data_IF_186330778531
#
_entry.id   IF_186330778531
#
_cell.length_a   1.000
_cell.length_b   1.000
_cell.length_c   1.000
_cell.angle_alpha   90.00
_cell.angle_beta   90.00
_cell.angle_gamma   90.00
#
_symmetry.space_group_name_H-M   'P 1'
#
loop_
_entity.id
_entity.type
_entity.pdbx_description
1 polymer ?
#
# COMPACT_ATOMS: atom_id res chain seq x y z
N UNK A 1 1.23 33.02 4.23
CA UNK A 1 2.40 31.76 3.96
C UNK A 1 3.36 31.83 3.06
N UNK A 2 3.20 32.25 2.08
CA UNK A 2 4.48 32.37 0.97
C UNK A 2 5.25 33.30 1.34
N UNK A 3 5.58 34.63 1.86
CA UNK A 3 6.14 35.64 2.70
C UNK A 3 7.04 35.29 3.83
N UNK A 4 5.93 34.28 4.70
CA UNK A 4 6.35 33.40 6.02
C UNK A 4 7.93 32.41 5.57
N UNK A 5 7.17 31.76 4.72
CA UNK A 5 8.20 30.91 4.01
C UNK A 5 9.86 31.30 3.77
N UNK A 6 9.18 32.85 2.89
CA UNK A 6 10.80 33.48 2.17
C UNK A 6 11.70 33.73 3.77
N UNK A 7 10.94 34.40 4.39
CA UNK A 7 11.60 34.66 5.43
C UNK A 7 11.83 33.75 6.32
N UNK A 8 11.69 32.86 6.69
CA UNK A 8 12.23 31.18 7.16
C UNK A 8 13.06 30.87 6.44
N UNK A 9 13.26 31.12 5.52
CA UNK A 9 14.55 30.42 4.89
C UNK A 9 16.32 31.24 5.29
N UNK A 10 15.86 32.44 5.09
CA UNK A 10 16.87 32.76 5.45
C UNK A 10 17.17 33.55 6.84
N UNK A 11 16.17 33.33 7.89
CA UNK A 11 16.50 33.91 8.87
C UNK A 11 15.50 33.07 9.73
N UNK A 12 16.26 32.21 11.05
CA UNK A 12 15.60 31.58 11.94
C UNK A 12 14.86 32.24 12.87
N UNK A 13 14.92 33.68 13.51
CA UNK A 13 13.80 34.17 14.00
C UNK A 13 13.38 33.29 15.64
N UNK A 14 13.80 32.26 16.17
CA UNK A 14 13.05 31.38 17.20
C UNK A 14 12.61 30.45 16.61
N UNK A 15 13.57 29.81 15.18
CA UNK A 15 13.18 28.41 15.17
C UNK A 15 14.71 27.72 15.31
N UNK A 16 14.50 26.23 15.53
CA UNK A 16 15.70 25.42 15.67
C UNK A 16 16.30 25.20 14.66
N UNK A 17 16.03 25.74 12.93
CA UNK A 17 16.50 25.88 12.01
C UNK A 17 15.83 26.61 10.91
N UNK A 18 16.73 26.79 9.68
CA UNK A 18 16.23 27.20 8.24
C UNK A 18 15.26 26.95 7.73
N UNK A 19 14.22 27.07 7.08
CA UNK A 19 13.25 25.87 6.48
C UNK A 19 13.97 25.82 5.13
N UNK A 20 14.21 24.68 4.58
CA UNK A 20 14.64 24.52 3.33
C UNK A 20 13.65 23.96 2.20
N UNK A 21 13.26 22.92 2.31
CA UNK A 21 12.36 22.14 1.11
C UNK A 21 11.40 21.91 1.76
N UNK A 22 10.07 21.79 1.13
CA UNK A 22 8.85 21.72 1.55
C UNK A 22 8.66 19.86 1.45
N UNK A 23 8.15 19.85 2.53
CA UNK A 23 7.83 17.88 2.56
C UNK A 23 7.24 17.78 1.40
N UNK A 24 7.34 16.34 0.76
CA UNK A 24 6.84 15.99 -0.42
C UNK A 24 5.20 15.65 0.40
N UNK A 25 4.29 15.93 -0.09
CA UNK A 25 3.20 15.42 0.01
C UNK A 25 2.75 14.29 -0.80
N UNK A 26 2.48 13.01 0.11
CA UNK A 26 2.14 11.53 -0.57
C UNK A 26 0.23 12.30 -1.13
N UNK A 27 -0.04 11.79 -2.40
CA UNK A 27 -1.44 12.29 -2.90
C UNK A 27 -2.13 11.33 -2.51
N UNK A 28 -3.01 11.23 -2.01
CA UNK A 28 -4.30 10.08 -1.78
C UNK A 28 -4.55 9.84 -2.63
N UNK A 29 -5.05 8.48 -2.74
CA UNK A 29 -5.40 7.64 -4.14
C UNK A 29 -6.50 7.93 -4.09
N UNK A 30 -7.86 8.90 -4.44
CA UNK A 30 -8.99 8.82 -4.78
C UNK A 30 -10.03 7.61 -5.63
N UNK A 31 -10.22 6.91 -4.75
CA UNK A 31 -11.65 5.70 -5.33
C UNK A 31 -12.43 5.97 -5.56
N UNK A 32 -13.80 6.00 -6.36
CA UNK A 32 -15.22 5.80 -5.90
C UNK A 32 -15.62 4.77 -6.46
N UNK A 33 -16.16 3.94 -5.10
CA UNK A 33 -16.78 2.50 -5.56
C UNK A 33 -15.87 1.56 -5.65
N UNK A 34 -15.92 0.01 -5.48
CA UNK A 34 -15.26 -0.95 -6.33
C UNK A 34 -15.30 -0.97 -7.39
N UNK A 35 -13.80 -0.75 -8.15
CA UNK A 35 -13.86 -1.00 -9.58
C UNK A 35 -13.26 -2.07 -9.95
N UNK A 36 -14.19 -2.58 -11.53
CA UNK A 36 -13.79 -3.71 -12.04
C UNK A 36 -12.60 -3.20 -12.64
N UNK A 37 -11.13 -4.16 -12.48
CA UNK A 37 -10.14 -3.96 -13.47
C UNK A 37 -10.05 -4.78 -14.85
N UNK A 38 -9.45 -3.96 -16.11
CA UNK A 38 -9.20 -4.86 -16.68
C UNK A 38 -7.80 -5.91 -16.92
N UNK A 39 -8.01 -7.10 -16.83
CA UNK A 39 -6.92 -8.29 -16.39
C UNK A 39 -5.85 -8.29 -17.28
N UNK A 40 -6.16 -7.54 -18.42
CA UNK A 40 -4.85 -7.61 -19.54
C UNK A 40 -4.20 -6.84 -19.59
N UNK A 41 -4.22 -5.87 -18.34
CA UNK A 41 -3.49 -4.94 -18.05
C UNK A 41 -2.43 -5.63 -16.94
N UNK A 42 -2.73 -6.98 -16.53
CA UNK A 42 -1.52 -7.06 -15.32
C UNK A 42 -0.73 -8.05 -16.07
N UNK A 43 0.71 -7.56 -15.79
CA UNK A 43 1.60 -7.96 -16.22
C UNK A 43 2.62 -8.26 -15.70
N UNK A 44 4.08 -9.60 -15.62
CA UNK A 44 5.28 -9.50 -14.62
C UNK A 44 4.63 -10.29 -12.99
N UNK A 45 3.54 -11.45 -13.73
CA UNK A 45 3.41 -11.69 -12.39
C UNK A 45 4.06 -12.77 -11.56
N UNK A 46 4.29 -13.02 -10.56
CA UNK A 46 5.65 -13.43 -10.08
C UNK A 46 4.79 -14.02 -8.22
N UNK A 47 4.83 -15.39 -7.83
CA UNK A 47 4.30 -15.54 -6.37
C UNK A 47 5.34 -15.39 -5.72
N UNK A 48 4.58 -14.07 -4.71
CA UNK A 48 5.31 -13.85 -3.18
C UNK A 48 4.72 -15.02 -2.06
N UNK A 49 3.49 -15.01 -2.21
CA UNK A 49 3.13 -16.15 -0.71
C UNK A 49 2.05 -17.14 -1.43
N UNK A 50 1.75 -18.21 -0.90
CA UNK A 50 0.65 -19.16 -1.24
C UNK A 50 0.60 -19.79 0.22
N UNK A 51 -0.70 -19.70 0.68
CA UNK A 51 -1.66 -20.67 1.79
C UNK A 51 -2.31 -21.36 1.03
N UNK A 52 -2.98 -22.13 1.43
CA UNK A 52 -3.96 -23.64 1.48
C UNK A 52 -4.95 -22.64 0.60
N UNK A 53 -5.42 -21.76 0.44
CA UNK A 53 -6.33 -21.34 0.36
C UNK A 53 -6.46 -19.83 -0.99
N UNK A 54 -5.31 -19.11 -0.34
CA UNK A 54 -5.01 -17.84 -1.05
C UNK A 54 -3.23 -17.77 -2.18
N UNK A 55 -3.42 -17.34 -2.86
CA UNK A 55 -1.94 -16.46 -3.47
C UNK A 55 -2.10 -15.35 -3.14
N UNK A 56 -0.78 -14.58 -3.16
CA UNK A 56 -0.66 -13.44 -3.17
C UNK A 56 0.43 -13.25 -4.57
N UNK A 57 0.66 -12.59 -5.19
CA UNK A 57 1.39 -12.26 -6.34
C UNK A 57 2.21 -10.67 -6.48
N UNK A 58 3.02 -11.27 -6.78
CA UNK A 58 3.60 -9.46 -7.15
C UNK A 58 3.28 -9.15 -8.70
N UNK A 59 2.75 -7.90 -9.08
CA UNK A 59 2.24 -7.45 -11.09
C UNK A 59 2.84 -6.46 -10.71
N UNK A 60 1.96 -5.95 -12.32
CA UNK A 60 2.26 -4.47 -12.35
C UNK A 60 1.15 -4.50 -13.43
N UNK A 61 -0.03 -3.38 -12.55
CA UNK A 61 -0.96 -2.79 -13.70
C UNK A 61 -0.95 -1.66 -14.50
N UNK A 62 -0.05 -1.82 -15.57
CA UNK A 62 -0.37 -0.51 -16.38
C UNK A 62 1.46 -0.46 -15.55
N UNK A 63 1.14 0.57 -15.10
CA UNK A 63 3.10 0.80 -15.11
C UNK A 63 3.14 1.42 -13.54
N UNK A 64 2.48 0.89 -12.88
CA UNK A 64 2.43 0.69 -10.97
C UNK A 64 2.56 -0.80 -10.91
N UNK A 65 3.28 -0.97 -9.72
CA UNK A 65 3.47 -2.13 -9.30
C UNK A 65 2.18 -2.50 -7.92
N UNK A 66 1.51 -3.73 -7.95
CA UNK A 66 0.74 -4.06 -7.72
C UNK A 66 0.41 -5.30 -6.75
N UNK A 67 0.43 -5.78 -5.80
CA UNK A 67 0.15 -7.09 -5.38
C UNK A 67 -1.49 -7.34 -5.93
N UNK A 68 -1.60 -8.95 -6.04
CA UNK A 68 -2.58 -9.76 -6.99
C UNK A 68 -3.16 -10.93 -5.43
N UNK A 69 -4.17 -10.32 -4.68
CA UNK A 69 -4.27 -11.60 -4.49
C UNK A 69 -5.61 -12.64 -5.27
N UNK A 70 -5.38 -14.16 -5.05
CA UNK A 70 -5.79 -14.93 -5.81
C UNK A 70 -6.47 -15.89 -4.82
N UNK A 71 -7.75 -16.26 -4.88
CA UNK A 71 -8.68 -17.08 -3.97
C UNK A 71 -8.75 -18.32 -4.59
N UNK A 72 -8.20 -20.17 -4.68
CA UNK A 72 -8.36 -20.82 -5.34
C UNK A 72 -10.15 -21.71 -4.70
N UNK A 73 -10.96 -21.44 -3.98
CA UNK A 73 -11.81 -21.57 -3.66
C UNK A 73 -13.66 -21.08 -4.07
N UNK A 74 -14.63 -21.57 -4.35
CA UNK A 74 -15.50 -21.57 -4.77
C UNK A 74 -16.37 -20.14 -3.90
N UNK A 75 -16.13 -19.57 -2.71
CA UNK A 75 -16.77 -18.35 -2.02
C UNK A 75 -16.35 -17.21 -2.71
N UNK A 76 -16.72 -16.44 -3.58
CA UNK A 76 -16.52 -15.63 -4.30
C UNK A 76 -17.60 -13.98 -3.52
N UNK A 77 -18.60 -14.44 -2.87
CA UNK A 77 -19.20 -13.68 -2.14
C UNK A 77 -18.15 -13.50 -0.85
N UNK A 78 -17.36 -14.44 0.01
CA UNK A 78 -16.29 -13.97 1.06
C UNK A 78 -15.34 -12.88 0.47
N UNK A 79 -14.90 -13.71 -0.98
CA UNK A 79 -13.68 -12.87 -1.22
C UNK A 79 -14.22 -11.26 -1.84
N UNK A 80 -15.32 -11.17 -2.30
CA UNK A 80 -15.73 -9.75 -3.09
C UNK A 80 -16.35 -8.87 -1.59
N UNK A 81 -16.57 -9.66 -0.83
CA UNK A 81 -17.26 -8.95 0.60
C UNK A 81 -15.43 -8.38 1.25
N UNK A 82 -14.75 -8.92 1.32
CA UNK A 82 -13.72 -8.50 1.95
C UNK A 82 -12.99 -7.22 0.63
N UNK A 83 -13.21 -7.76 -0.07
CA UNK A 83 -13.13 -6.46 -1.20
C UNK A 83 -14.21 -4.93 -0.69
N UNK A 84 -15.22 -5.27 -0.64
CA UNK A 84 -15.94 -3.97 -0.25
C UNK A 84 -15.10 -3.57 1.23
N UNK A 85 -14.73 -4.48 2.10
CA UNK A 85 -14.45 -3.77 3.44
C UNK A 85 -13.28 -2.77 3.29
N UNK A 86 -12.41 -3.25 2.65
CA UNK A 86 -11.31 -2.61 2.33
C UNK A 86 -11.25 -1.56 1.63
N UNK A 87 -12.16 -1.76 0.74
CA UNK A 87 -12.64 -0.31 -0.30
C UNK A 87 -13.19 1.10 1.03
N UNK A 88 -14.09 0.70 1.89
CA UNK A 88 -14.59 1.13 2.76
C UNK A 88 -13.71 1.90 3.84
N UNK A 89 -12.53 1.30 3.50
CA UNK A 89 -11.37 1.63 4.60
C UNK A 89 -10.04 2.57 3.58
N UNK A 90 -10.35 4.14 4.23
CA UNK A 90 -9.45 5.11 3.53
C UNK A 90 -8.23 6.06 4.92
N UNK A 91 -7.21 4.98 4.79
CA UNK A 91 -6.24 6.02 5.51
C UNK A 91 -4.86 5.63 5.56
N UNK A 92 -4.13 6.13 5.82
CA UNK A 92 -2.45 5.98 5.08
C UNK A 92 -1.66 4.80 6.04
N UNK A 93 -2.16 4.17 6.91
CA UNK A 93 -1.71 3.36 7.17
C UNK A 93 -2.43 1.61 6.86
N UNK A 94 -3.12 2.41 6.05
CA UNK A 94 -3.72 1.16 5.20
C UNK A 94 -3.80 0.47 3.72
N UNK A 95 -3.62 -0.67 3.79
CA UNK A 95 -3.35 -1.29 2.18
C UNK A 95 -4.49 -0.40 1.19
N UNK A 96 -4.25 0.44 0.20
CA UNK A 96 -5.21 0.82 -0.50
C UNK A 96 -5.27 -0.34 -1.62
N UNK A 97 -6.77 -0.50 -1.73
CA UNK A 97 -7.43 -1.48 -2.82
C UNK A 97 -7.77 -0.27 -3.94
N UNK A 98 -6.80 -1.29 -5.09
CA UNK A 98 -7.49 -0.26 -6.60
C UNK A 98 -8.38 -0.65 -7.37
N UNK A 99 -8.62 -2.32 -6.94
CA UNK A 99 -9.72 -3.17 -7.72
C UNK A 99 -9.66 -4.61 -7.75
N UNK A 100 -10.86 -5.11 -8.28
CA UNK A 100 -11.24 -6.23 -8.69
C UNK A 100 -11.16 -6.86 -9.94
N UNK A 101 -11.11 -8.31 -10.25
CA UNK A 101 -10.65 -8.98 -11.50
C UNK A 101 -11.90 -9.74 -11.45
N UNK A 102 -13.22 -9.75 -11.54
CA UNK A 102 -14.05 -10.48 -11.61
C UNK A 102 -14.83 -11.41 -12.53
N UNK A 103 -14.33 -10.62 -13.96
CA UNK A 103 -15.04 -11.05 -15.55
C UNK A 103 -14.81 -13.08 -15.24
N UNK A 104 -13.26 -13.12 -15.18
CA UNK A 104 -12.97 -14.07 -15.61
C UNK A 104 -12.28 -15.21 -14.35
N UNK A 105 -12.60 -16.25 -14.47
CA UNK A 105 -11.52 -17.09 -13.07
C UNK A 105 -10.25 -17.43 -13.29
N UNK A 106 -9.62 -17.03 -12.73
CA UNK A 106 -9.80 -17.38 -10.68
C UNK A 106 -10.04 -15.56 -10.80
N UNK A 107 -10.79 -15.17 -9.52
CA UNK A 107 -11.03 -13.94 -8.74
C UNK A 107 -9.66 -13.08 -8.63
N UNK A 108 -9.88 -12.14 -9.06
CA UNK A 108 -8.42 -11.47 -8.10
C UNK A 108 -8.68 -10.15 -7.61
N UNK A 109 -8.08 -10.13 -6.26
CA UNK A 109 -8.13 -8.60 -6.22
C UNK A 109 -6.96 -7.82 -6.04
N UNK A 110 -6.63 -6.60 -6.51
CA UNK A 110 -5.85 -6.31 -6.98
C UNK A 110 -5.46 -4.65 -5.83
N UNK A 111 -4.55 -4.41 -5.59
CA UNK A 111 -4.01 -3.53 -3.88
C UNK A 111 -2.41 -3.33 -4.42
N UNK A 112 -2.60 -2.33 -3.53
CA UNK A 112 -0.92 -1.54 -3.33
C UNK A 112 0.04 -2.86 -2.81
N UNK A 113 1.62 -2.79 -3.82
CA UNK A 113 2.60 -3.44 -3.34
C UNK A 113 3.02 -3.06 -2.32
N UNK A 114 3.31 -3.73 -1.16
CA UNK A 114 4.36 -3.32 -0.25
C UNK A 114 5.77 -3.74 -0.26
N UNK A 115 6.57 -3.52 -0.30
CA UNK A 115 7.55 -3.42 -1.04
C UNK A 115 8.63 -4.86 -0.04
N UNK A 116 8.56 -4.22 1.62
CA UNK A 116 9.14 -4.96 2.67
C UNK A 116 8.94 -5.81 2.97
N UNK A 117 7.24 -6.39 2.31
CA UNK A 117 6.64 -7.54 2.75
C UNK A 117 5.91 -7.32 4.21
N UNK A 118 5.61 -8.47 4.79
CA UNK A 118 4.71 -8.34 5.97
C UNK A 118 6.22 -7.60 7.39
N UNK A 119 5.41 -7.60 8.51
CA UNK A 119 6.04 -6.59 9.11
C UNK A 119 6.67 -7.71 10.14
N UNK A 120 5.65 -9.12 10.01
CA UNK A 120 6.57 -10.33 10.59
C UNK A 120 7.79 -10.68 10.24
N UNK A 121 8.05 -10.31 8.65
CA UNK A 121 9.55 -11.36 7.97
C UNK A 121 10.25 -9.95 7.90
N UNK A 122 9.59 -8.52 7.38
CA UNK A 122 10.84 -7.64 7.87
C UNK A 122 11.16 -7.73 9.59
N UNK A 123 10.49 -8.19 10.38
CA UNK A 123 11.13 -7.78 11.96
C UNK A 123 12.40 -9.19 11.86
N UNK A 124 11.66 -10.34 11.42
CA UNK A 124 12.37 -11.63 11.89
C UNK A 124 13.37 -12.06 10.95
N UNK A 125 13.17 -11.74 9.69
CA UNK A 125 14.05 -12.65 8.67
C UNK A 125 14.75 -11.52 7.30
N UNK A 126 14.42 -9.98 7.62
CA UNK A 126 14.19 -9.06 6.56
C UNK A 126 14.94 -8.26 7.19
N UNK A 127 15.30 -6.85 6.76
CA UNK A 127 16.47 -5.42 6.98
C UNK A 127 16.01 -4.88 8.44
N UNK A 128 14.71 -5.40 9.47
CA UNK A 128 14.23 -5.07 10.48
C UNK A 128 15.30 -5.72 11.86
N UNK A 129 15.73 -6.76 11.40
CA UNK A 129 16.32 -7.35 12.75
C UNK A 129 17.01 -6.88 13.48
N UNK A 130 17.95 -5.52 13.01
CA UNK A 130 18.65 -4.80 14.12
C UNK A 130 18.04 -3.57 14.30
N UNK A 131 16.85 -3.23 14.27
CA UNK A 131 16.59 -1.91 14.40
C UNK A 131 16.17 -1.66 15.55
N UNK A 132 16.29 -0.67 16.36
CA UNK A 132 16.48 0.45 17.80
C UNK A 132 14.62 -0.18 18.49
N UNK A 133 14.69 0.11 19.36
CA UNK A 133 13.68 0.17 20.04
C UNK A 133 12.84 1.05 20.19
N UNK A 134 12.94 2.26 19.42
CA UNK A 134 12.39 3.72 19.26
C UNK A 134 12.12 3.24 17.85
N UNK A 135 12.12 3.10 16.79
CA UNK A 135 11.66 2.51 15.48
C UNK A 135 10.51 1.49 15.54
N UNK A 136 10.83 0.14 16.80
CA UNK A 136 9.90 -0.64 16.90
C UNK A 136 8.50 0.19 17.53
N UNK A 137 8.91 1.04 18.51
CA UNK A 137 7.73 1.91 19.07
C UNK A 137 6.95 2.68 18.04
N UNK A 138 7.94 3.49 16.87
CA UNK A 138 7.25 4.00 16.06
C UNK A 138 6.22 3.43 15.13
N UNK A 139 6.86 1.75 15.09
CA UNK A 139 5.62 1.04 13.92
C UNK A 139 4.25 0.93 14.78
N UNK A 140 4.56 0.65 16.25
CA UNK A 140 3.32 0.36 17.05
C UNK A 140 2.23 1.37 17.16
N UNK A 141 2.67 2.95 17.00
CA UNK A 141 1.98 3.87 16.62
C UNK A 141 0.82 4.25 15.51
N UNK A 142 1.35 3.75 14.54
CA UNK A 142 1.01 3.71 13.10
C UNK A 142 -0.19 2.84 13.24
#
# INVERSE_FOLDING_TARGET
>A
IMFVCVFYKVKTDGLCCLLTYPCQKIEPIVHDGLSELDRSKLSSIELLSQDYYNEVYKGTYGQRNVAIKSMKMNDKNRFLHEAKIMKELEHENIICLYGVCTLEEPILIVMEFMKNGSLLNYLHDGRGQNIELRTILDFIVQ
#
